data_IF_427973121115
#
_entry.id   IF_427973121115
#
_cell.length_a   1.000
_cell.length_b   1.000
_cell.length_c   1.000
_cell.angle_alpha   90.00
_cell.angle_beta   90.00
_cell.angle_gamma   90.00
#
_symmetry.space_group_name_H-M   'P 1'
#
loop_
_entity.id
_entity.type
_entity.pdbx_description
1 polymer ?
#
# COMPACT_ATOMS: atom_id res chain seq x y z
N UNK A 1 24.46 -6.50 -8.06
CA UNK A 1 23.07 -6.90 -8.34
C UNK A 1 22.67 -7.99 -9.65
N UNK A 2 23.34 -8.73 -9.50
CA UNK A 2 23.55 -9.53 -10.63
C UNK A 2 22.40 -10.80 -10.70
N UNK A 3 22.39 -11.49 -9.59
CA UNK A 3 21.17 -12.22 -9.25
C UNK A 3 19.48 -11.53 -9.40
N UNK A 4 19.60 -10.25 -8.68
CA UNK A 4 18.07 -9.71 -9.25
C UNK A 4 18.15 -9.29 -10.61
N UNK A 5 18.78 -8.68 -11.21
CA UNK A 5 18.89 -8.38 -12.57
C UNK A 5 18.54 -9.64 -13.37
N UNK A 6 19.19 -11.05 -13.13
CA UNK A 6 18.92 -12.76 -13.34
C UNK A 6 17.22 -12.77 -13.32
N UNK A 7 16.98 -12.70 -12.30
CA UNK A 7 15.39 -12.74 -11.99
C UNK A 7 14.69 -12.12 -12.35
N UNK A 8 14.28 -10.75 -12.27
CA UNK A 8 13.89 -9.86 -13.32
C UNK A 8 13.77 -10.72 -14.68
N UNK A 9 14.89 -10.29 -15.40
CA UNK A 9 14.72 -10.97 -16.74
C UNK A 9 13.83 -12.46 -17.08
N UNK A 10 13.98 -13.66 -16.28
CA UNK A 10 12.85 -14.26 -16.14
C UNK A 10 11.36 -14.58 -15.95
N UNK A 11 11.38 -12.83 -15.02
CA UNK A 11 10.06 -13.11 -15.31
C UNK A 11 9.12 -12.14 -16.37
N UNK A 12 10.29 -11.12 -16.85
CA UNK A 12 9.94 -10.60 -18.10
C UNK A 12 9.76 -11.38 -19.35
N UNK A 13 10.96 -12.09 -19.56
CA UNK A 13 10.70 -13.56 -21.09
C UNK A 13 9.49 -14.22 -20.54
N UNK A 14 9.14 -14.76 -19.25
CA UNK A 14 8.16 -15.42 -19.16
C UNK A 14 6.57 -14.76 -19.58
N UNK A 15 6.80 -13.14 -19.35
CA UNK A 15 5.61 -12.45 -19.62
C UNK A 15 4.75 -12.13 -18.77
N UNK A 16 5.42 -12.22 -17.16
CA UNK A 16 4.97 -12.18 -16.12
C UNK A 16 4.96 -10.57 -15.30
N UNK A 17 5.80 -10.15 -16.08
CA UNK A 17 6.31 -8.68 -15.97
C UNK A 17 6.99 -8.11 -17.06
N UNK A 18 6.34 -6.79 -17.31
CA UNK A 18 6.37 -5.67 -18.40
C UNK A 18 7.53 -4.36 -17.56
N UNK A 19 7.08 -4.31 -16.71
CA UNK A 19 8.26 -3.29 -16.36
C UNK A 19 8.23 -2.88 -15.16
N UNK A 20 9.37 -2.74 -14.80
CA UNK A 20 9.95 -2.98 -12.96
C UNK A 20 11.00 -1.47 -13.04
N UNK A 21 10.73 -0.65 -11.48
CA UNK A 21 11.54 0.14 -11.01
C UNK A 21 11.79 -0.74 -9.62
N UNK A 22 13.03 -1.15 -9.16
CA UNK A 22 13.57 -1.77 -8.02
C UNK A 22 14.53 -0.29 -7.13
N UNK A 23 14.45 0.18 -6.04
CA UNK A 23 15.21 1.05 -5.28
C UNK A 23 15.72 -0.15 -3.87
N UNK A 24 16.90 -0.37 -3.65
CA UNK A 24 17.70 -1.06 -2.65
C UNK A 24 18.08 0.22 -2.12
N UNK A 25 18.67 0.22 -0.53
CA UNK A 25 19.31 0.86 0.30
C UNK A 25 18.98 0.87 1.66
N UNK A 26 20.41 1.23 1.88
CA UNK A 26 20.25 1.21 3.41
C UNK A 26 21.50 1.85 4.40
N UNK A 27 20.64 2.43 5.40
CA UNK A 27 21.47 3.55 6.22
C UNK A 27 21.20 4.97 5.51
N UNK A 28 19.71 5.31 5.19
CA UNK A 28 19.93 6.26 4.21
C UNK A 28 20.76 6.37 2.71
N UNK A 29 21.50 5.46 2.58
CA UNK A 29 21.77 4.95 1.22
C UNK A 29 21.62 4.53 0.52
N UNK A 30 21.24 4.65 -0.95
CA UNK A 30 20.89 3.93 -2.16
C UNK A 30 22.06 3.05 -2.57
N UNK A 31 21.56 2.25 -2.60
CA UNK A 31 22.71 1.11 -2.85
C UNK A 31 22.59 0.79 -4.39
N UNK A 32 21.34 0.55 -4.88
CA UNK A 32 21.19 0.06 -6.77
C UNK A 32 20.19 0.61 -6.94
N UNK A 33 19.63 1.39 -8.02
CA UNK A 33 18.61 1.52 -8.58
C UNK A 33 18.58 0.54 -9.60
N UNK A 34 17.11 -0.39 -10.06
CA UNK A 34 17.87 -0.98 -11.37
C UNK A 34 16.21 -1.00 -12.05
N UNK A 35 16.75 -0.79 -13.12
CA UNK A 35 15.13 -0.78 -13.93
C UNK A 35 15.19 -1.35 -15.11
N UNK A 36 13.95 -2.11 -15.55
CA UNK A 36 13.83 -3.47 -16.69
C UNK A 36 12.43 -3.24 -17.44
N UNK A 37 12.54 -3.34 -18.35
CA UNK A 37 11.22 -3.53 -19.65
C UNK A 37 11.50 -4.45 -20.12
N UNK A 38 9.73 -4.80 -20.85
CA UNK A 38 9.94 -5.46 -21.95
C UNK A 38 9.98 -4.73 -23.19
N UNK A 39 9.52 -3.50 -23.19
CA UNK A 39 9.63 -2.22 -23.96
C UNK A 39 10.17 -1.21 -23.62
N UNK A 40 9.52 -0.54 -22.96
CA UNK A 40 9.94 0.80 -22.96
C UNK A 40 10.40 1.28 -21.15
N UNK A 41 11.87 1.05 -21.36
CA UNK A 41 12.12 0.91 -19.50
C UNK A 41 11.92 2.43 -18.84
N UNK A 42 11.09 2.45 -17.38
CA UNK A 42 10.98 3.26 -16.77
C UNK A 42 11.99 3.85 -16.34
N UNK A 43 11.92 4.83 -15.68
CA UNK A 43 12.72 5.76 -14.60
C UNK A 43 12.55 6.30 -13.72
N UNK A 44 13.32 6.94 -12.96
CA UNK A 44 13.12 7.08 -10.83
C UNK A 44 12.23 8.26 -11.49
N UNK A 45 11.52 8.51 -12.35
CA UNK A 45 10.31 9.28 -11.84
C UNK A 45 8.82 8.88 -12.64
N UNK A 46 8.87 7.89 -13.67
CA UNK A 46 8.02 7.42 -13.77
C UNK A 46 6.68 7.10 -13.30
N UNK A 47 5.85 7.39 -13.55
CA UNK A 47 4.44 7.00 -12.33
C UNK A 47 3.92 5.78 -12.71
N UNK A 48 3.67 4.86 -10.99
CA UNK A 48 3.03 3.56 -11.30
C UNK A 48 1.28 3.63 -10.37
N UNK A 49 0.81 2.90 -10.41
CA UNK A 49 -0.67 2.78 -9.69
C UNK A 49 0.38 2.02 -8.00
N UNK A 50 0.12 2.75 -7.26
CA UNK A 50 0.20 2.49 -6.29
C UNK A 50 -0.47 1.51 -5.36
N UNK A 51 -1.76 1.11 -5.57
CA UNK A 51 -2.87 -0.08 -5.48
C UNK A 51 -2.78 0.28 -3.51
N UNK A 52 -2.51 -0.75 -3.10
CA UNK A 52 -3.00 -0.95 -2.01
C UNK A 52 -1.83 -0.35 -0.93
N UNK A 53 -0.75 0.10 -1.78
CA UNK A 53 0.32 0.83 -0.93
C UNK A 53 -0.50 2.09 -0.48
N UNK A 54 -0.99 2.52 -1.72
CA UNK A 54 -2.00 3.85 -0.77
C UNK A 54 -2.53 3.73 0.48
N UNK A 55 -2.73 2.52 1.14
CA UNK A 55 -3.11 2.59 2.50
C UNK A 55 -2.38 2.92 3.30
N UNK A 56 -0.82 2.51 2.98
CA UNK A 56 0.03 3.41 4.17
C UNK A 56 0.78 4.48 3.80
N UNK A 57 0.97 4.56 2.28
CA UNK A 57 1.20 6.38 2.38
C UNK A 57 0.29 7.38 2.69
N UNK A 58 -1.17 6.81 2.42
CA UNK A 58 -2.03 8.15 2.58
C UNK A 58 -2.78 7.52 4.18
N UNK A 59 -3.55 6.72 3.78
CA UNK A 59 -4.35 6.19 4.57
C UNK A 59 -4.04 6.29 6.15
N UNK A 60 -3.54 5.18 6.15
CA UNK A 60 -2.62 4.91 8.19
C UNK A 60 -1.80 6.14 8.26
N UNK A 61 -0.98 6.96 7.26
CA UNK A 61 -0.58 7.65 7.73
C UNK A 61 -0.66 9.20 8.28
N UNK A 62 -2.02 9.60 7.30
CA UNK A 62 -3.08 10.68 7.79
C UNK A 62 -3.60 10.15 9.25
N UNK A 63 -3.86 8.55 9.42
CA UNK A 63 -4.92 8.34 10.54
C UNK A 63 -3.45 8.78 11.96
N UNK A 64 -2.09 8.34 11.67
CA UNK A 64 -0.73 8.68 12.99
C UNK A 64 -0.60 9.73 12.90
N UNK A 65 -0.93 10.60 11.51
CA UNK A 65 -1.00 12.23 12.10
C UNK A 65 -1.96 12.91 12.66
N UNK A 66 -3.21 12.35 12.67
CA UNK A 66 -4.45 12.41 13.07
C UNK A 66 -4.32 12.34 14.57
N UNK A 67 -3.56 11.23 14.94
CA UNK A 67 -3.55 10.83 16.52
C UNK A 67 -2.09 11.65 17.03
N UNK A 68 -1.36 11.72 16.32
CA UNK A 68 -0.41 12.75 16.90
C UNK A 68 -1.13 13.90 17.27
N UNK A 69 -1.63 14.28 16.51
CA UNK A 69 -2.88 15.79 17.03
C UNK A 69 -3.80 16.09 17.80
N UNK A 70 -3.91 14.84 18.42
CA UNK A 70 -5.27 14.28 19.31
C UNK A 70 -6.32 14.24 18.76
N UNK A 71 -6.82 14.28 17.35
CA UNK A 71 -7.72 14.75 16.61
C UNK A 71 -9.21 13.36 16.75
N UNK A 72 -8.07 12.22 16.72
CA UNK A 72 -8.75 11.33 16.83
C UNK A 72 -7.93 9.92 17.92
N UNK A 73 -8.34 9.03 18.37
CA UNK A 73 -7.92 8.03 19.24
C UNK A 73 -7.68 6.25 18.60
N UNK A 74 -7.35 4.88 18.47
CA UNK A 74 -7.19 4.38 18.41
C UNK A 74 -8.57 3.52 18.72
N UNK A 75 -9.09 4.06 19.96
CA UNK A 75 -10.19 2.99 20.57
C UNK A 75 -11.38 3.67 20.15
N UNK A 76 -11.13 5.09 19.24
CA UNK A 76 -12.58 5.35 18.52
C UNK A 76 -13.34 4.49 17.93
N UNK A 77 -14.58 4.43 18.27
CA UNK A 77 -15.78 3.59 17.28
C UNK A 77 -15.89 3.92 16.15
N UNK A 78 -16.17 3.21 14.85
CA UNK A 78 -16.95 3.83 13.99
C UNK A 78 -18.27 4.91 14.36
N UNK A 79 -19.15 4.57 15.22
CA UNK A 79 -20.22 5.44 15.72
C UNK A 79 -20.35 6.55 16.02
N UNK A 80 -18.93 7.02 16.31
CA UNK A 80 -18.46 8.45 16.64
C UNK A 80 -18.50 9.26 14.92
N UNK A 81 -18.16 8.33 14.16
CA UNK A 81 -18.56 8.98 12.92
C UNK A 81 -20.04 9.23 12.09
N UNK A 82 -20.19 8.13 12.05
CA UNK A 82 -21.40 7.22 11.24
C UNK A 82 -22.65 6.88 12.50
N UNK A 83 -23.89 6.92 11.92
CA UNK A 83 -24.87 5.58 12.06
C UNK A 83 -24.54 4.20 11.88
N UNK A 84 -24.51 3.89 13.01
CA UNK A 84 -24.00 2.52 12.91
C UNK A 84 -25.14 1.60 13.85
N UNK A 85 -25.22 0.07 12.91
CA UNK A 85 -25.58 -0.91 14.29
C UNK A 85 -24.92 -1.19 15.62
N UNK A 86 -25.32 -2.43 16.38
CA UNK A 86 -24.92 -2.57 17.49
C UNK A 86 -23.62 -3.29 17.54
N UNK A 87 -23.92 -4.22 16.39
CA UNK A 87 -22.71 -5.19 15.98
C UNK A 87 -21.65 -4.51 15.51
N UNK A 88 -21.61 -3.09 14.06
CA UNK A 88 -20.63 -2.31 13.87
C UNK A 88 -20.49 -1.24 14.90
N UNK A 89 -20.75 -0.66 15.96
CA UNK A 89 -20.36 0.14 16.87
C UNK A 89 -19.39 -0.31 17.44
N UNK A 90 -18.76 -1.81 17.62
CA UNK A 90 -17.88 -2.29 18.67
C UNK A 90 -16.42 -2.06 17.61
N UNK A 91 -16.55 -1.53 16.18
CA UNK A 91 -15.33 -1.64 15.32
C UNK A 91 -14.88 -0.32 15.92
N UNK A 92 -13.10 -0.56 16.36
CA UNK A 92 -12.68 0.58 16.73
C UNK A 92 -11.88 1.08 15.07
N UNK A 93 -11.00 2.20 15.20
CA UNK A 93 -9.95 2.62 14.17
C UNK A 93 -9.19 1.98 14.15
N UNK A 94 -8.77 0.95 15.28
CA UNK A 94 -7.46 0.47 15.43
C UNK A 94 -7.97 -1.00 14.67
N UNK A 95 -8.79 -1.20 14.79
CA UNK A 95 -9.80 -2.24 14.26
C UNK A 95 -9.63 -2.45 12.98
N UNK A 96 -10.03 -1.09 12.32
CA UNK A 96 -9.84 -1.12 11.09
C UNK A 96 -8.43 -0.99 10.18
N UNK A 97 -7.51 -0.75 11.00
CA UNK A 97 -6.06 0.03 10.44
C UNK A 97 -5.45 -1.42 10.37
N UNK A 98 -6.04 -2.76 11.39
CA UNK A 98 -5.33 -3.58 11.26
C UNK A 98 -6.01 -4.59 10.86
N UNK A 99 -7.06 -4.56 10.07
CA UNK A 99 -7.74 -5.57 9.29
C UNK A 99 -8.41 -6.33 10.28
N UNK A 100 -9.19 -6.09 11.30
CA UNK A 100 -10.13 -6.87 11.83
C UNK A 100 -11.22 -6.85 12.13
N UNK A 101 -11.56 -6.27 11.28
CA UNK A 101 -13.36 -5.70 11.30
C UNK A 101 -14.47 -6.72 10.96
N UNK A 102 -13.87 -8.25 10.66
CA UNK A 102 -14.65 -9.14 10.32
C UNK A 102 -14.79 -9.33 8.74
N UNK A 103 -15.07 -8.33 8.00
CA UNK A 103 -15.19 -7.98 6.31
C UNK A 103 -13.78 -8.18 5.97
N UNK A 104 -14.00 -9.01 4.88
CA UNK A 104 -12.72 -9.36 3.72
C UNK A 104 -12.73 -8.22 2.56
N UNK A 105 -12.45 -8.90 1.66
CA UNK A 105 -12.13 -7.79 0.44
C UNK A 105 -13.80 -8.51 -0.36
N UNK A 106 -14.52 -6.96 -0.72
CA UNK A 106 -15.70 -6.89 -1.19
C UNK A 106 -16.03 -6.22 -2.53
N UNK A 107 -16.33 -6.53 -3.49
CA UNK A 107 -16.72 -5.22 -3.96
C UNK A 107 -18.08 -4.74 -3.80
N UNK A 108 -17.71 -2.97 -4.09
CA UNK A 108 -18.71 -1.94 -3.18
C UNK A 108 -19.74 -1.31 -4.83
N UNK A 109 -19.57 -2.37 -6.06
CA UNK A 109 -20.08 -1.60 -6.98
C UNK A 109 -21.43 -1.85 -7.06
N UNK A 110 -22.13 -1.34 -6.64
CA UNK A 110 -23.89 -1.67 -6.38
C UNK A 110 -24.47 -0.36 -6.49
N UNK A 111 -25.96 -0.56 -7.15
CA UNK A 111 -26.95 0.17 -7.69
C UNK A 111 -27.00 1.82 -6.22
N UNK A 112 -26.91 3.01 -6.59
CA UNK A 112 -26.82 4.11 -6.11
C UNK A 112 -25.84 4.13 -4.70
N UNK A 113 -25.07 3.16 -4.76
CA UNK A 113 -23.44 3.66 -4.10
C UNK A 113 -22.71 4.73 -4.86
N UNK A 114 -22.38 5.91 -4.42
CA UNK A 114 -21.32 6.32 -5.03
C UNK A 114 -20.49 6.97 -3.66
N UNK A 115 -19.47 7.77 -4.29
CA UNK A 115 -17.81 8.49 -3.27
C UNK A 115 -18.85 9.06 -1.81
N UNK A 116 -20.48 9.87 -1.47
CA UNK A 116 -20.78 10.41 -1.26
C UNK A 116 -21.41 9.71 0.41
N UNK A 117 -21.84 8.23 -0.52
CA UNK A 117 -23.07 7.68 0.42
C UNK A 117 -21.86 6.20 0.68
N UNK A 118 -20.85 5.93 0.05
CA UNK A 118 -20.42 4.56 0.21
C UNK A 118 -19.81 3.91 1.80
N UNK A 119 -19.75 5.28 2.49
CA UNK A 119 -19.85 4.39 3.86
C UNK A 119 -21.09 3.74 4.45
N UNK A 120 -21.80 4.17 4.03
CA UNK A 120 -23.09 3.20 4.65
C UNK A 120 -23.22 2.01 4.39
N UNK A 121 -22.82 2.25 2.47
CA UNK A 121 -22.62 0.96 1.59
C UNK A 121 -21.95 -0.32 2.57
N UNK A 122 -20.54 0.28 3.27
CA UNK A 122 -19.46 -0.36 4.20
C UNK A 122 -20.14 -0.89 5.15
N UNK A 123 -20.95 -0.27 5.85
CA UNK A 123 -21.59 -0.15 7.04
C UNK A 123 -22.33 -1.47 7.40
N UNK A 124 -23.34 -1.65 6.16
CA UNK A 124 -23.99 -2.42 5.76
C UNK A 124 -23.78 -3.92 5.71
N UNK A 125 -22.67 -4.01 5.34
CA UNK A 125 -21.84 -5.33 4.83
C UNK A 125 -21.76 -6.03 5.85
N UNK A 126 -22.19 -7.27 5.69
CA UNK A 126 -22.66 -8.65 7.18
C UNK A 126 -21.06 -8.97 7.01
N UNK A 127 -20.86 -9.16 8.79
CA UNK A 127 -19.45 -9.89 9.04
C UNK A 127 -19.36 -10.74 8.36
N UNK A 128 -18.02 -11.63 7.78
CA UNK A 128 -17.59 -13.15 7.20
C UNK A 128 -17.54 -14.11 8.77
N UNK A 129 -16.82 -12.86 9.65
CA UNK A 129 -16.07 -13.73 10.39
C UNK A 129 -16.37 -12.54 11.84
N UNK A 130 -16.54 -12.73 13.32
CA UNK A 130 -16.80 -12.19 14.63
C UNK A 130 -15.45 -11.43 14.64
N UNK A 131 -16.07 -9.45 14.72
CA UNK A 131 -15.02 -8.94 14.69
C UNK A 131 -13.82 -9.04 16.37
N UNK A 132 -12.58 -8.64 15.75
CA UNK A 132 -11.48 -8.48 16.41
C UNK A 132 -11.26 -10.13 16.72
N UNK A 133 -11.43 -11.20 15.39
CA UNK A 133 -11.08 -12.83 15.90
C UNK A 133 -10.27 -13.09 14.71
N UNK A 134 -10.01 -12.67 13.86
CA UNK A 134 -9.20 -12.88 12.35
C UNK A 134 -8.51 -11.91 12.12
N UNK A 135 -7.69 -11.60 11.25
CA UNK A 135 -6.62 -10.67 10.23
C UNK A 135 -7.43 -11.34 9.27
N UNK A 136 -8.22 -10.54 8.81
CA UNK A 136 -9.07 -10.80 7.29
C UNK A 136 -8.67 -9.19 6.42
N UNK A 137 -8.04 -9.09 5.19
CA UNK A 137 -7.47 -8.08 4.39
C UNK A 137 -9.20 -7.26 4.33
N UNK A 138 -8.77 -6.49 4.18
CA UNK A 138 -10.16 -5.23 3.86
C UNK A 138 -10.17 -4.48 3.04
N UNK A 139 -10.14 -4.07 2.22
CA UNK A 139 -10.27 -2.98 0.98
C UNK A 139 -11.72 -2.04 1.57
N UNK A 140 -12.92 -2.45 1.91
CA UNK A 140 -14.01 -2.09 2.30
C UNK A 140 -13.77 -1.23 4.08
N UNK A 141 -12.77 -1.88 4.66
CA UNK A 141 -12.48 -1.07 5.84
C UNK A 141 -11.48 0.47 5.32
N UNK A 142 -10.41 0.03 4.71
CA UNK A 142 -10.11 1.00 4.27
C UNK A 142 -10.43 2.96 3.46
N UNK A 143 -11.51 1.70 2.48
CA UNK A 143 -12.74 2.91 2.25
C UNK A 143 -13.06 3.55 3.50
N UNK A 144 -13.56 2.96 4.59
CA UNK A 144 -14.70 3.32 5.19
C UNK A 144 -13.42 4.59 6.04
N UNK A 145 -12.26 3.97 6.32
CA UNK A 145 -11.07 5.08 6.83
C UNK A 145 -10.79 6.33 6.03
N UNK A 146 -10.95 5.95 4.72
CA UNK A 146 -11.23 7.57 4.02
C UNK A 146 -11.84 8.47 4.34
N UNK A 147 -13.43 7.86 4.58
CA UNK A 147 -14.39 8.71 4.64
C UNK A 147 -14.04 9.31 6.02
N UNK A 148 -13.51 8.77 7.40
CA UNK A 148 -13.44 9.30 8.04
C UNK A 148 -12.46 10.18 8.71
N UNK A 149 -11.40 10.09 7.95
CA UNK A 149 -10.06 11.63 7.48
C UNK A 149 -11.02 12.22 7.09
N UNK A 150 -11.78 12.38 6.02
CA UNK A 150 -12.60 13.61 5.46
C UNK A 150 -13.50 14.14 6.58
N UNK A 151 -14.27 13.33 7.16
CA UNK A 151 -15.01 13.73 8.42
C UNK A 151 -14.48 14.39 9.26
N UNK A 152 -12.69 13.98 10.33
CA UNK A 152 -12.10 14.35 11.07
C UNK A 152 -11.70 15.66 10.62
N UNK A 153 -11.27 15.97 9.30
CA UNK A 153 -10.44 17.30 8.90
C UNK A 153 -11.06 18.26 8.25
N UNK A 154 -12.36 17.64 7.57
CA UNK A 154 -13.01 18.54 6.71
C UNK A 154 -13.02 18.80 5.30
N UNK A 155 -12.23 17.89 4.70
CA UNK A 155 -11.09 18.19 3.79
C UNK A 155 -11.22 16.65 3.03
N UNK A 156 -11.07 16.51 1.56
CA UNK A 156 -10.96 15.68 0.61
C UNK A 156 -9.84 15.01 1.09
N UNK A 157 -9.57 13.48 0.46
CA UNK A 157 -8.61 12.68 0.96
C UNK A 157 -7.48 13.17 -0.06
N UNK A 158 -7.70 13.41 -1.50
CA UNK A 158 -6.38 13.55 -1.82
C UNK A 158 -5.61 15.22 -1.84
N UNK A 159 -6.54 16.39 -1.25
CA UNK A 159 -5.94 17.48 -0.52
C UNK A 159 -5.45 17.25 0.86
N UNK A 160 -6.04 16.15 1.52
CA UNK A 160 -5.04 15.88 2.68
C UNK A 160 -3.76 15.23 2.23
N UNK A 161 -4.13 14.22 1.39
CA UNK A 161 -2.75 13.83 1.61
C UNK A 161 -1.47 14.56 0.56
N UNK A 162 -2.29 15.75 -0.10
CA UNK A 162 -1.09 16.49 -0.44
C UNK A 162 -0.26 17.84 0.23
N UNK A 163 -1.40 18.28 1.38
CA UNK A 163 -0.66 19.39 2.79
C UNK A 163 -0.60 18.36 3.38
N UNK A 164 -0.91 17.43 3.79
CA UNK A 164 -0.58 16.75 5.12
C UNK A 164 0.74 15.85 4.86
N UNK A 165 0.99 15.35 3.86
CA UNK A 165 2.37 14.12 3.66
C UNK A 165 3.02 14.65 2.33
N UNK A 166 2.51 15.04 0.54
CA UNK A 166 3.29 15.30 0.10
C UNK A 166 4.25 16.55 -0.22
N UNK A 167 3.46 17.38 0.08
CA UNK A 167 4.12 18.67 0.45
C UNK A 167 5.23 18.79 1.25
N UNK A 168 5.37 18.08 2.64
CA UNK A 168 6.07 18.23 3.75
C UNK A 168 7.12 17.24 3.11
N UNK A 169 7.36 16.09 2.83
CA UNK A 169 7.74 15.37 2.14
C UNK A 169 8.87 16.01 0.36
N UNK A 170 7.96 16.95 -0.07
CA UNK A 170 8.61 17.57 -1.55
C UNK A 170 8.03 15.94 -2.40
N UNK A 171 7.23 15.78 -2.48
CA UNK A 171 6.44 14.17 -3.49
C UNK A 171 6.07 15.06 -4.18
N UNK A 172 6.70 15.29 -5.36
CA UNK A 172 6.19 16.22 -6.69
C UNK A 172 5.44 15.51 -7.45
N UNK A 173 5.31 14.10 -7.55
CA UNK A 173 5.15 13.49 -8.21
C UNK A 173 4.46 12.24 -7.75
N UNK A 174 3.50 12.22 -6.27
CA UNK A 174 2.99 11.43 -5.71
C UNK A 174 1.49 12.31 -5.78
N UNK A 175 0.07 11.92 -6.35
CA UNK A 175 -1.66 12.02 -6.58
C UNK A 175 -2.30 11.47 -6.90
N UNK A 176 -3.72 11.44 -6.34
CA UNK A 176 -4.93 10.81 -7.33
C UNK A 176 -5.27 11.33 -8.59
N UNK A 177 -5.71 10.52 -9.77
CA UNK A 177 -6.27 11.41 -10.97
C UNK A 177 -5.11 11.74 -11.94
N UNK A 178 -4.04 11.32 -11.90
CA UNK A 178 -2.92 12.30 -12.45
C UNK A 178 -3.31 12.65 -13.94
N UNK A 179 -2.24 13.85 -14.19
CA UNK A 179 -2.64 14.46 -15.69
C UNK A 179 -2.56 13.42 -16.67
N UNK A 180 -3.24 12.76 -17.79
CA UNK A 180 -2.61 12.19 -18.86
C UNK A 180 -1.53 12.60 -19.53
N UNK A 181 -1.00 13.93 -19.64
CA UNK A 181 0.48 14.41 -20.05
C UNK A 181 1.42 13.38 -18.90
N UNK A 182 1.49 12.78 -18.07
CA UNK A 182 2.41 12.46 -17.49
C UNK A 182 3.23 10.96 -17.97
N UNK A 183 4.31 10.84 -17.84
CA UNK A 183 4.55 9.41 -17.90
C UNK A 183 4.37 8.13 -16.93
N UNK A 184 3.44 7.38 -17.45
CA UNK A 184 3.16 5.97 -16.70
C UNK A 184 3.91 4.66 -17.04
N UNK A 185 3.75 3.91 -15.98
CA UNK A 185 3.54 2.68 -16.33
C UNK A 185 2.21 1.86 -16.34
N UNK A 186 1.68 1.23 -17.30
CA UNK A 186 0.27 0.80 -17.57
C UNK A 186 -0.32 -0.45 -16.61
N UNK A 187 -1.04 -0.71 -15.40
CA UNK A 187 -1.06 -1.45 -14.76
C UNK A 187 -2.54 -2.14 -15.05
N UNK A 188 -3.04 -1.84 -15.91
CA UNK A 188 -4.17 -2.26 -16.82
C UNK A 188 -4.10 -3.06 -18.01
N UNK A 189 -5.46 -3.77 -18.35
CA UNK A 189 -5.36 -4.94 -19.34
C UNK A 189 -5.28 -4.38 -20.50
N UNK A 190 -6.27 -2.74 -21.20
CA UNK A 190 -6.12 -1.89 -22.12
C UNK A 190 -5.34 -0.89 -22.17
N UNK A 191 -4.44 -0.68 -23.19
CA UNK A 191 -4.07 0.70 -23.51
C UNK A 191 -4.56 1.89 -23.42
N UNK A 192 -5.91 2.35 -23.44
CA UNK A 192 -6.42 3.34 -23.29
C UNK A 192 -6.82 3.43 -21.89
N UNK A 193 -6.26 2.77 -20.63
CA UNK A 193 -6.43 2.89 -19.45
C UNK A 193 -5.58 3.25 -18.54
N UNK A 194 -4.60 3.61 -19.43
CA UNK A 194 -3.05 3.97 -19.04
C UNK A 194 -3.66 5.25 -18.09
N UNK A 195 -2.92 5.41 -16.91
CA UNK A 195 -3.30 6.74 -15.86
C UNK A 195 -5.16 6.58 -15.27
N UNK A 196 -5.20 5.58 -15.06
CA UNK A 196 -6.36 4.87 -14.75
C UNK A 196 -6.23 4.17 -13.69
N UNK A 197 -6.59 3.97 -12.42
CA UNK A 197 -6.21 3.49 -11.12
C UNK A 197 -7.08 2.18 -11.55
N UNK A 198 -6.30 0.86 -11.11
CA UNK A 198 -6.56 0.14 -11.53
C UNK A 198 -7.58 -1.02 -10.73
N UNK A 199 -8.04 -0.50 -9.13
CA UNK A 199 -8.89 -1.20 -8.12
C UNK A 199 -10.14 -0.13 -8.52
N UNK A 200 -11.07 -1.91 -8.72
CA UNK A 200 -12.00 -1.32 -9.68
C UNK A 200 -13.05 -0.73 -8.39
N UNK A 201 -13.01 -0.52 -7.28
CA UNK A 201 -13.61 0.29 -6.10
C UNK A 201 -13.25 1.44 -6.10
N UNK A 202 -11.90 2.18 -6.01
CA UNK A 202 -11.46 2.82 -5.84
C UNK A 202 -12.31 3.62 -7.43
N UNK A 203 -11.60 3.37 -8.90
CA UNK A 203 -12.35 3.70 -10.13
C UNK A 203 -13.82 3.94 -9.80
N UNK A 204 -14.76 2.86 -9.33
CA UNK A 204 -15.95 3.35 -9.33
C UNK A 204 -16.43 4.63 -8.20
N UNK A 205 -15.59 4.62 -7.47
CA UNK A 205 -15.69 5.93 -6.37
C UNK A 205 -14.97 7.05 -6.98
N UNK A 206 -14.07 7.16 -8.28
CA UNK A 206 -14.06 8.44 -8.84
C UNK A 206 -12.40 8.46 -9.26
N UNK A 207 -11.51 7.73 -8.57
CA UNK A 207 -10.13 7.19 -8.17
C UNK A 207 -9.57 8.24 -7.59
N UNK A 208 -9.98 7.93 -6.13
CA UNK A 208 -9.83 8.92 -5.06
C UNK A 208 -10.28 8.13 -3.95
N UNK A 209 -9.88 7.45 -2.78
CA UNK A 209 -10.20 6.13 -2.01
C UNK A 209 -9.07 5.70 -0.72
N UNK A 210 -9.85 5.34 0.45
CA UNK A 210 -8.54 4.77 1.20
C UNK A 210 -7.96 3.97 1.06
N UNK A 211 -8.28 2.88 0.09
CA UNK A 211 -7.98 1.32 -0.32
C UNK A 211 -7.03 1.56 -1.23
N UNK A 212 -6.75 2.44 -2.14
CA UNK A 212 -6.15 2.56 -3.31
C UNK A 212 -6.76 3.71 -4.35
N UNK A 213 -6.00 4.22 -5.36
CA UNK A 213 -5.73 5.44 -6.14
C UNK A 213 -4.36 6.32 -6.06
N UNK A 214 -3.62 6.15 -5.52
CA UNK A 214 -2.45 6.99 -5.15
C UNK A 214 -1.27 6.78 -6.73
N UNK A 215 -1.23 7.42 -7.52
CA UNK A 215 0.22 6.93 -8.29
C UNK A 215 1.29 7.84 -7.71
N UNK A 216 2.19 7.20 -8.25
CA UNK A 216 3.75 8.18 -7.20
C UNK A 216 4.73 7.04 -8.51
N UNK A 217 6.03 7.56 -8.09
CA UNK A 217 7.30 7.29 -8.70
C UNK A 217 8.40 6.70 -7.53
N UNK A 218 9.43 6.26 -8.44
CA UNK A 218 10.41 5.77 -7.69
C UNK A 218 10.98 6.71 -6.21
N UNK A 219 11.66 7.56 -6.94
CA UNK A 219 11.95 9.00 -6.18
C UNK A 219 10.82 9.48 -4.95
N UNK A 220 9.09 9.72 -5.05
CA UNK A 220 8.76 10.28 -4.33
C UNK A 220 8.28 9.20 -3.03
N UNK A 221 8.27 7.42 -3.73
CA UNK A 221 8.31 6.34 -2.56
C UNK A 221 9.19 6.71 -1.49
N UNK A 222 10.77 6.92 -2.09
CA UNK A 222 12.13 6.89 -1.61
C UNK A 222 12.41 7.81 -0.48
N UNK A 223 11.42 9.06 -0.65
CA UNK A 223 11.12 10.09 0.10
C UNK A 223 10.27 9.74 1.62
N UNK A 224 9.19 8.93 1.43
CA UNK A 224 8.56 8.47 2.11
C UNK A 224 9.15 7.41 3.06
N UNK A 225 9.72 6.58 2.52
CA UNK A 225 10.46 5.47 3.11
C UNK A 225 12.16 6.13 4.04
N UNK A 226 12.37 7.02 3.01
CA UNK A 226 13.26 7.94 4.47
C UNK A 226 12.58 8.20 5.31
N UNK A 227 11.05 9.58 5.35
CA UNK A 227 10.98 9.51 6.80
C UNK A 227 10.63 8.76 7.79
N UNK A 228 10.38 7.18 7.00
CA UNK A 228 10.00 6.59 7.72
C UNK A 228 11.45 5.77 8.99
N UNK A 229 12.32 5.62 7.95
CA UNK A 229 13.62 5.49 8.22
C UNK A 229 14.01 6.89 9.72
N UNK A 230 13.86 7.70 9.16
CA UNK A 230 13.94 9.02 10.46
C UNK A 230 12.73 8.74 11.68
N UNK A 231 11.82 7.82 11.81
CA UNK A 231 10.85 7.43 12.86
C UNK A 231 9.91 8.14 12.97
N UNK A 232 9.26 8.74 11.52
CA UNK A 232 8.32 9.27 11.08
C UNK A 232 8.15 10.60 11.18
N UNK A 233 9.51 11.35 11.50
CA UNK A 233 9.81 13.13 11.30
C UNK A 233 9.95 13.55 9.91
N UNK A 234 9.24 14.14 8.92
CA UNK A 234 8.75 15.28 10.17
C UNK A 234 7.60 15.54 10.00
N UNK A 235 6.58 14.61 9.85
CA UNK A 235 4.99 14.03 9.51
C UNK A 235 4.59 13.67 11.02
N UNK A 236 5.46 13.02 12.13
CA UNK A 236 4.53 12.53 13.35
C UNK A 236 5.67 12.39 14.27
N UNK A 237 5.68 12.42 15.75
CA UNK A 237 6.17 11.95 16.56
C UNK A 237 6.82 10.36 16.80
N UNK A 238 8.16 10.50 17.47
CA UNK A 238 8.45 9.03 17.54
C UNK A 238 7.54 8.43 18.53
N UNK A 239 6.80 8.83 19.35
CA UNK A 239 6.23 7.79 20.22
C UNK A 239 5.39 7.59 19.33
N UNK A 240 3.95 8.17 18.53
CA UNK A 240 3.05 7.97 17.45
C UNK A 240 3.87 6.62 16.46
N UNK A 241 4.69 7.13 16.04
CA UNK A 241 5.66 6.13 15.41
C UNK A 241 6.62 5.04 15.75
N UNK A 242 6.65 4.91 16.88
CA UNK A 242 6.84 3.78 17.84
C UNK A 242 5.54 2.72 18.10
N UNK A 243 4.47 3.77 18.75
CA UNK A 243 3.08 2.80 18.61
C UNK A 243 2.68 2.04 16.82
N UNK A 244 3.03 2.95 15.91
CA UNK A 244 2.36 2.43 15.02
C UNK A 244 3.12 1.50 14.19
N UNK A 245 4.40 0.68 14.90
CA UNK A 245 5.10 -0.25 14.17
C UNK A 245 4.95 -1.35 15.21
N UNK A 246 4.68 -1.68 16.22
CA UNK A 246 3.71 -2.97 17.22
C UNK A 246 2.94 -3.91 16.15
N UNK A 247 3.21 -4.97 16.74
CA UNK A 247 2.26 -6.37 16.41
C UNK A 247 0.95 -6.18 17.44
N UNK A 248 0.25 -5.46 16.36
CA UNK A 248 -1.19 -5.79 17.16
C UNK A 248 -1.98 -7.13 16.60
N UNK A 249 -1.66 -8.04 16.00
CA UNK A 249 -2.30 -9.25 15.50
C UNK A 249 -1.40 -10.67 15.87
N UNK A 250 -0.58 -10.75 17.02
CA UNK A 250 0.54 -11.92 16.45
C UNK A 250 -0.34 -12.93 17.04
N UNK A 251 -1.32 -13.08 17.54
CA UNK A 251 -1.90 -14.69 17.53
C UNK A 251 -2.58 -14.46 16.98
N UNK A 252 -3.46 -14.03 15.14
CA UNK A 252 -3.86 -14.07 14.70
C UNK A 252 -2.76 -14.97 13.32
N UNK A 253 -4.01 -15.38 11.82
CA UNK A 253 -3.24 -15.57 10.68
C UNK A 253 -2.19 -14.49 9.69
N UNK A 254 -2.19 -13.63 10.37
CA UNK A 254 -1.82 -12.42 9.86
C UNK A 254 -1.11 -11.82 11.09
N UNK A 255 0.00 -11.34 10.98
CA UNK A 255 0.70 -10.11 11.75
C UNK A 255 0.53 -8.56 11.16
N UNK A 256 0.62 -7.71 12.01
CA UNK A 256 -0.07 -6.24 11.12
C UNK A 256 0.09 -5.67 12.40
N UNK A 257 0.85 -4.31 11.76
CA UNK A 257 0.64 -3.04 12.43
C UNK A 257 0.07 -2.20 12.03
N UNK A 258 0.01 -0.91 12.68
CA UNK A 258 -1.02 0.24 11.90
C UNK A 258 -1.01 -0.04 10.54
N UNK A 259 -1.30 -0.39 9.46
CA UNK A 259 -2.07 -0.54 8.40
C UNK A 259 -0.72 -0.82 8.13
N UNK A 260 0.67 -1.34 8.75
CA UNK A 260 1.23 -2.54 7.91
C UNK A 260 1.29 -3.91 7.64
N UNK A 261 2.01 -4.62 6.58
CA UNK A 261 2.48 -5.45 7.40
C UNK A 261 3.28 -5.78 8.70
N UNK A 262 3.45 -6.38 9.56
CA UNK A 262 4.28 -6.93 9.99
C UNK A 262 5.00 -8.30 10.25
N UNK A 263 6.45 -8.05 8.83
CA UNK A 263 7.61 -9.15 9.12
C UNK A 263 7.50 -10.41 10.19
N UNK A 264 7.02 -11.23 9.77
CA UNK A 264 7.31 -12.68 10.94
C UNK A 264 7.31 -14.18 10.21
N UNK A 265 7.32 -14.93 10.65
CA UNK A 265 7.75 -16.28 9.91
C UNK A 265 6.52 -16.60 9.31
N UNK A 266 5.69 -16.38 9.52
CA UNK A 266 4.34 -16.77 8.62
C UNK A 266 4.46 -15.79 7.21
N UNK A 267 4.80 -14.40 7.09
CA UNK A 267 5.50 -13.55 6.20
C UNK A 267 5.66 -14.29 4.92
N UNK A 268 5.39 -14.59 3.70
CA UNK A 268 6.71 -14.90 3.23
C UNK A 268 7.23 -14.12 1.85
N UNK A 269 6.49 -13.13 1.49
CA UNK A 269 6.56 -12.33 -0.19
C UNK A 269 7.89 -11.74 0.24
N UNK A 270 8.91 -11.42 1.37
CA UNK A 270 9.79 -10.95 1.80
C UNK A 270 11.00 -12.01 1.44
N UNK A 271 10.81 -13.18 1.06
CA UNK A 271 11.48 -14.68 1.39
C UNK A 271 12.14 -14.08 2.99
N UNK A 272 13.90 -14.54 2.58
CA UNK A 272 14.45 -13.98 3.85
C UNK A 272 15.03 -12.66 3.86
N UNK A 273 15.23 -12.11 3.24
CA UNK A 273 15.82 -11.05 3.37
C UNK A 273 15.37 -10.23 4.26
N UNK A 274 14.36 -9.95 4.72
CA UNK A 274 14.01 -8.97 5.78
C UNK A 274 13.80 -9.93 7.29
N UNK A 275 14.11 -9.25 8.01
CA UNK A 275 14.13 -10.15 9.89
C UNK A 275 13.18 -9.34 10.05
N UNK A 276 12.34 -10.49 11.21
CA UNK A 276 10.93 -10.14 12.59
C UNK A 276 10.99 -8.83 12.70
N UNK A 277 10.02 -8.69 12.64
CA UNK A 277 9.89 -7.33 13.64
C UNK A 277 10.32 -6.05 11.73
N UNK A 278 10.84 -6.50 10.85
CA UNK A 278 10.86 -5.17 9.66
C UNK A 278 9.00 -4.99 9.36
N UNK A 279 8.38 -4.02 8.55
CA UNK A 279 7.28 -3.28 8.33
C UNK A 279 7.30 -3.41 6.73
N UNK A 280 5.95 -3.29 6.08
CA UNK A 280 6.02 -2.68 4.41
C UNK A 280 4.37 -3.16 4.24
N UNK A 281 4.89 -3.10 3.03
CA UNK A 281 3.23 -3.41 2.23
C UNK A 281 3.05 -3.45 1.05
N UNK A 282 1.99 -4.53 0.45
CA UNK A 282 2.13 -4.54 -1.00
C UNK A 282 0.70 -4.35 -1.73
N UNK A 283 0.93 -4.08 -3.05
CA UNK A 283 0.17 -3.52 -4.21
C UNK A 283 0.02 -4.98 -4.83
N UNK A 284 -1.48 -4.93 -5.43
CA UNK A 284 -2.17 -5.39 -6.15
C UNK A 284 -1.12 -5.98 -7.34
N UNK A 285 -1.17 -4.80 -7.99
CA UNK A 285 -0.73 -4.61 -9.32
C UNK A 285 1.38 -4.59 -9.29
N UNK A 286 1.92 -5.60 -8.08
CA UNK A 286 3.08 -5.78 -7.66
C UNK A 286 3.99 -5.35 -7.18
N UNK A 287 3.56 -3.63 -6.82
CA UNK A 287 4.70 -3.01 -5.93
C UNK A 287 4.62 -3.54 -4.35
N UNK A 288 5.97 -3.63 -4.06
CA UNK A 288 6.02 -3.52 -2.50
C UNK A 288 7.45 -2.60 -2.07
N UNK A 289 6.88 -2.17 -0.83
CA UNK A 289 7.77 -1.67 0.12
C UNK A 289 7.91 -1.90 1.41
N UNK A 290 9.21 -2.55 1.82
CA UNK A 290 9.53 -3.29 3.24
C UNK A 290 10.81 -2.41 3.55
N UNK A 291 10.90 -2.36 5.00
CA UNK A 291 12.02 -1.78 5.64
C UNK A 291 11.93 -2.84 6.82
N UNK A 292 13.43 -3.05 7.22
CA UNK A 292 13.94 -3.18 8.48
C UNK A 292 14.81 -1.60 9.41
N UNK A 293 14.21 -1.64 10.10
CA UNK A 293 14.12 -0.20 10.90
C UNK A 293 15.42 -0.68 11.81
N UNK A 294 15.99 -1.54 12.21
CA UNK A 294 17.32 -1.80 13.12
C UNK A 294 18.28 -2.39 12.24
N UNK A 295 18.27 -2.55 10.88
CA UNK A 295 19.24 -2.57 9.82
C UNK A 295 19.58 -1.07 9.10
N UNK A 296 18.38 -0.27 8.79
CA UNK A 296 18.42 0.64 8.17
C UNK A 296 18.30 -0.31 6.62
N UNK A 297 18.07 -1.17 6.27
CA UNK A 297 17.70 -2.18 5.16
C UNK A 297 15.87 -1.49 4.52
N UNK A 298 16.45 -1.29 3.74
CA UNK A 298 14.99 -1.03 2.32
C UNK A 298 14.60 -1.43 0.98
N UNK A 299 13.71 -2.07 0.67
CA UNK A 299 14.08 -2.74 -0.68
C UNK A 299 12.16 -1.56 -1.64
N UNK A 300 12.34 -0.97 -2.33
CA UNK A 300 11.15 -0.88 -3.21
C UNK A 300 10.93 -1.11 -4.31
N UNK A 301 9.94 -1.74 -4.38
CA UNK A 301 9.90 -2.38 -5.75
C UNK A 301 8.34 -1.97 -6.36
N UNK A 302 8.28 -1.33 -7.72
CA UNK A 302 7.41 -0.71 -8.16
C UNK A 302 7.42 -1.34 -9.72
N UNK A 303 6.34 -2.06 -9.85
CA UNK A 303 5.85 -3.21 -11.10
C UNK A 303 4.53 -2.94 -11.38
N UNK A 304 4.49 -3.12 -12.82
CA UNK A 304 3.08 -3.46 -13.07
C UNK A 304 2.78 -5.11 -13.69
N UNK A 305 2.90 -6.25 -12.49
CA UNK A 305 3.16 -7.21 -12.77
C UNK A 305 1.65 -8.20 -13.07
N UNK A 306 0.16 -7.19 -12.95
CA UNK A 306 -0.87 -7.76 -13.22
C UNK A 306 -1.35 -7.16 -14.68
N UNK A 307 -0.45 -6.34 -15.25
CA UNK A 307 -0.59 -5.47 -16.81
C UNK A 307 -0.41 -6.62 -18.21
N UNK A 308 -1.19 -6.11 -19.31
CA UNK A 308 -1.57 -7.04 -19.88
C UNK A 308 -0.38 -7.40 -20.91
N UNK A 309 0.96 -7.77 -20.36
CA UNK A 309 2.19 -8.59 -21.11
C UNK A 309 1.64 -10.14 -20.41
N UNK A 310 1.12 -10.64 -19.41
CA UNK A 310 0.26 -11.48 -19.17
C UNK A 310 -1.10 -12.03 -20.29
N UNK A 311 -1.17 -10.93 -21.27
CA UNK A 311 -2.63 -11.82 -22.63
C UNK A 311 -2.42 -12.82 -22.58
N UNK A 312 -1.53 -13.73 -22.49
CA UNK A 312 -1.41 -14.64 -22.66
C UNK A 312 -1.62 -16.19 -21.68
N UNK A 313 -1.80 -15.44 -20.65
CA UNK A 313 -2.26 -16.24 -18.92
C UNK A 313 -3.88 -15.82 -18.93
N UNK A 314 -4.14 -14.47 -19.12
CA UNK A 314 -5.72 -14.29 -18.55
C UNK A 314 -5.34 -13.29 -17.98
N UNK A 315 -4.45 -12.67 -17.31
CA UNK A 315 -4.50 -11.42 -16.35
C UNK A 315 -3.45 -11.90 -15.48
N UNK A 316 -2.75 -10.87 -14.67
CA UNK A 316 -1.77 -11.48 -13.74
C UNK A 316 -2.38 -12.65 -12.97
N UNK A 317 -1.99 -13.55 -12.59
CA UNK A 317 -2.34 -14.43 -11.89
C UNK A 317 -1.37 -13.47 -9.80
N UNK A 318 -2.35 -13.60 -9.15
CA UNK A 318 -2.07 -12.54 -7.83
C UNK A 318 -0.53 -13.89 -7.09
N UNK A 319 -0.90 -15.26 -7.29
CA UNK A 319 0.75 -16.37 -6.87
C UNK A 319 1.70 -16.22 -7.29
N UNK A 320 1.92 -15.56 -9.10
CA UNK A 320 2.77 -15.52 -9.46
C UNK A 320 3.27 -13.66 -9.26
N UNK A 321 2.36 -13.28 -8.98
CA UNK A 321 2.88 -11.53 -8.41
C UNK A 321 3.61 -11.69 -6.88
N UNK A 322 3.00 -12.79 -5.98
CA UNK A 322 3.68 -13.14 -4.98
C UNK A 322 4.79 -13.91 -4.72
N UNK A 323 4.87 -14.57 -5.59
CA UNK A 323 6.14 -15.47 -5.82
C UNK A 323 7.29 -14.72 -6.40
N UNK A 324 6.89 -13.66 -7.38
CA UNK A 324 8.37 -12.68 -7.53
C UNK A 324 9.01 -12.03 -7.21
N UNK A 325 7.50 -11.18 -5.71
CA UNK A 325 8.08 -10.63 -4.70
C UNK A 325 9.26 -11.58 -3.78
N UNK A 326 8.46 -12.62 -3.27
CA UNK A 326 9.62 -13.57 -2.82
C UNK A 326 11.15 -13.73 -3.25
N UNK A 327 11.05 -14.11 -4.86
CA UNK A 327 12.05 -14.87 -5.33
C UNK A 327 13.02 -13.56 -5.72
N UNK A 328 12.54 -12.20 -5.76
CA UNK A 328 13.24 -10.67 -6.24
C UNK A 328 13.93 -10.37 -4.53
N UNK A 329 13.36 -10.64 -3.65
CA UNK A 329 14.14 -10.57 -2.15
C UNK A 329 15.15 -11.16 -1.89
N UNK A 330 14.97 -12.50 -2.38
CA UNK A 330 16.40 -13.57 -2.15
C UNK A 330 16.93 -12.99 -3.20
N UNK A 331 17.17 -12.76 -4.10
CA UNK A 331 17.89 -12.75 -5.40
C UNK A 331 18.50 -10.93 -5.23
N UNK A 332 17.55 -10.34 -4.37
CA UNK A 332 18.78 -9.07 -3.54
C UNK A 332 19.27 -9.14 -2.20
N UNK A 333 19.05 -10.58 -1.23
CA UNK A 333 20.09 -10.77 -0.36
C UNK A 333 21.24 -11.40 -0.93
N UNK A 334 20.79 -12.36 -1.77
CA UNK A 334 22.29 -13.47 -2.68
C UNK A 334 23.14 -12.11 -2.80
N UNK A 335 22.63 -10.86 -3.84
CA UNK A 335 23.55 -9.75 -4.14
C UNK A 335 24.32 -8.85 -2.92
N UNK A 336 23.63 -9.14 -2.14
CA UNK A 336 23.57 -8.12 -0.67
C UNK A 336 24.87 -8.89 -0.05
N UNK A 337 24.93 -10.37 -0.06
CA UNK A 337 25.98 -11.18 0.39
C UNK A 337 27.24 -11.57 -0.13
N UNK A 338 27.25 -11.28 -1.59
CA UNK A 338 28.37 -11.24 -2.58
C UNK A 338 29.20 -10.24 -2.45
N UNK A 339 28.45 -8.70 -2.38
CA UNK A 339 29.13 -7.46 -2.20
C UNK A 339 29.98 -7.27 -0.96
#
# INVERSE_FOLDING_TARGET
>A
MKNTKSCIKQYVENGHLCNIAIRVGKEGRVLADIFEAADKIPCSETLFDMASITKVMVTSMLFLIAIDKKKIDLEDSVSKFFDTDEEKEKITIKDLLVHTIGIGHKSLIFEGCDYDNVQSYVLNIPSDVPIGSETLYSCPGYILLGKILEKVFGERLDNLFYELIAKPLDMKRSFFTPDKNNEFVNSNLLPEEIGIVNDYNCRFLGGISGNAGLFSCLEDVNKYVEMLLNFGYPLIGRETFEMAIRNYTETMSESRALGFVYVDEKYKQTGELFAKGSIGHCGHTGQSIFIDLKSGLYVIILSDATNSCNKKYGGGRYDVVMKMREDLHNAIKEDLEDA
#
